data_IF_073027357856
#
_entry.id   IF_073027357856
#
_cell.length_a   1.000
_cell.length_b   1.000
_cell.length_c   1.000
_cell.angle_alpha   90.00
_cell.angle_beta   90.00
_cell.angle_gamma   90.00
#
_symmetry.space_group_name_H-M   'P 1'
#
loop_
_entity.id
_entity.type
_entity.pdbx_description
1 polymer ?
#
# COMPACT_ATOMS: atom_id res chain seq x y z
N UNK A 1 -0.14 11.35 -33.55
CA UNK A 1 -0.14 10.20 -32.44
C UNK A 1 0.38 8.98 -32.35
N UNK A 2 1.40 8.50 -31.89
CA UNK A 2 1.90 7.30 -32.20
C UNK A 2 2.16 6.70 -30.58
N UNK A 3 2.12 5.05 -29.97
CA UNK A 3 2.46 4.72 -28.94
C UNK A 3 3.67 5.04 -28.62
N UNK A 4 5.05 5.12 -29.34
CA UNK A 4 5.87 5.73 -28.62
C UNK A 4 6.39 7.43 -28.13
N UNK A 5 5.10 8.01 -29.07
CA UNK A 5 4.90 9.60 -28.60
C UNK A 5 4.47 9.34 -26.75
N UNK A 6 3.58 8.45 -27.01
CA UNK A 6 2.86 8.80 -25.52
C UNK A 6 4.06 8.35 -24.86
N UNK A 7 4.55 6.98 -24.92
CA UNK A 7 5.39 6.33 -24.24
C UNK A 7 6.54 7.35 -23.64
N UNK A 8 7.40 8.50 -24.75
CA UNK A 8 8.23 9.38 -24.56
C UNK A 8 7.69 10.45 -23.56
N UNK A 9 6.42 10.86 -23.73
CA UNK A 9 5.45 12.07 -23.35
C UNK A 9 5.43 11.50 -21.76
N UNK A 10 4.98 9.89 -21.25
CA UNK A 10 5.00 9.69 -20.07
C UNK A 10 5.73 9.45 -19.10
N UNK A 11 6.99 9.03 -19.86
CA UNK A 11 8.54 8.64 -18.88
C UNK A 11 8.56 9.99 -18.69
N UNK A 12 8.78 10.85 -19.43
CA UNK A 12 9.13 12.46 -18.83
C UNK A 12 8.58 12.95 -18.13
N UNK A 13 6.99 12.65 -18.03
CA UNK A 13 6.39 12.94 -17.17
C UNK A 13 6.65 12.79 -15.70
N UNK A 14 7.03 11.06 -15.59
CA UNK A 14 7.00 10.26 -14.51
C UNK A 14 9.03 10.59 -14.01
N UNK A 15 9.99 11.13 -14.90
CA UNK A 15 11.39 11.55 -14.18
C UNK A 15 11.57 13.22 -14.27
N UNK A 16 10.24 14.10 -14.29
CA UNK A 16 10.11 15.46 -14.61
C UNK A 16 11.20 15.87 -15.01
N UNK A 17 11.75 15.59 -16.56
CA UNK A 17 12.78 15.48 -17.54
C UNK A 17 13.00 15.07 -18.47
N UNK A 18 13.33 15.33 -19.39
CA UNK A 18 13.71 15.14 -20.90
C UNK A 18 14.57 14.11 -20.78
N UNK A 19 15.99 14.30 -20.41
CA UNK A 19 17.00 14.52 -20.47
C UNK A 19 16.94 12.90 -19.81
N UNK A 20 16.48 12.73 -18.35
CA UNK A 20 16.24 11.55 -17.66
C UNK A 20 15.57 10.07 -18.57
N UNK A 21 14.54 10.73 -19.35
CA UNK A 21 13.44 9.96 -19.92
C UNK A 21 14.24 9.49 -20.86
N UNK A 22 14.97 10.24 -21.89
CA UNK A 22 15.80 10.20 -22.65
C UNK A 22 16.91 8.88 -22.40
N UNK A 23 17.70 8.58 -21.65
CA UNK A 23 18.51 8.07 -20.91
C UNK A 23 17.73 6.95 -20.54
N UNK A 24 16.83 6.55 -19.79
CA UNK A 24 15.89 5.31 -19.46
C UNK A 24 14.99 4.88 -20.46
N UNK A 25 15.18 5.13 -21.76
CA UNK A 25 14.56 4.69 -23.03
C UNK A 25 15.39 4.58 -23.91
N UNK A 26 16.55 4.75 -23.54
CA UNK A 26 17.81 4.27 -24.05
C UNK A 26 17.84 5.15 -25.98
N UNK A 27 16.70 6.12 -25.72
CA UNK A 27 16.76 7.32 -26.67
C UNK A 27 17.30 8.79 -26.67
N UNK A 28 18.13 9.70 -27.80
CA UNK A 28 18.31 10.77 -27.46
C UNK A 28 17.18 11.81 -27.30
N UNK A 29 18.09 12.68 -26.26
CA UNK A 29 17.11 13.78 -25.70
C UNK A 29 16.33 15.09 -26.77
N UNK A 30 17.01 14.79 -27.91
CA UNK A 30 16.12 15.73 -28.87
C UNK A 30 15.10 14.50 -29.81
N UNK A 31 15.47 13.50 -29.90
CA UNK A 31 14.23 12.38 -30.13
C UNK A 31 13.05 12.26 -29.20
N UNK A 32 13.35 12.83 -27.47
CA UNK A 32 11.82 12.60 -26.86
C UNK A 32 11.28 13.94 -26.81
N UNK A 33 12.24 15.02 -26.88
CA UNK A 33 11.75 16.76 -27.24
C UNK A 33 11.06 16.77 -27.92
N UNK A 34 11.56 16.08 -29.81
CA UNK A 34 10.53 15.91 -30.60
C UNK A 34 9.37 15.63 -30.86
N UNK A 35 9.01 14.44 -30.06
CA UNK A 35 8.00 13.69 -29.72
C UNK A 35 6.93 14.10 -29.03
N UNK A 36 7.48 14.60 -27.64
CA UNK A 36 6.35 15.38 -27.33
C UNK A 36 5.98 16.98 -27.67
N UNK A 37 6.78 17.54 -28.50
CA UNK A 37 6.33 18.78 -29.32
C UNK A 37 5.69 18.37 -30.58
N UNK A 38 5.35 17.37 -30.96
CA UNK A 38 4.33 17.09 -31.87
C UNK A 38 3.09 16.73 -31.37
N UNK A 39 3.02 16.17 -30.32
CA UNK A 39 2.16 15.60 -29.41
C UNK A 39 1.29 17.24 -29.18
N UNK A 40 1.86 18.21 -28.85
CA UNK A 40 1.62 19.42 -28.68
C UNK A 40 0.58 20.25 -29.25
N UNK A 41 1.76 20.49 -30.42
CA UNK A 41 1.21 20.56 -31.87
C UNK A 41 -0.29 19.90 -32.54
N UNK A 42 -0.29 18.82 -32.32
CA UNK A 42 -1.09 17.66 -33.05
C UNK A 42 -2.49 17.78 -32.12
N UNK A 43 -2.38 18.11 -30.69
CA UNK A 43 -3.58 18.60 -29.79
C UNK A 43 -3.92 19.96 -29.75
N UNK A 44 -2.74 20.83 -30.12
CA UNK A 44 -2.91 22.38 -30.07
C UNK A 44 -2.91 23.14 -28.28
N UNK A 45 -1.94 22.08 -27.66
CA UNK A 45 -2.03 22.40 -26.22
C UNK A 45 -0.73 22.25 -25.82
N UNK A 46 -0.57 22.87 -24.63
CA UNK A 46 1.09 22.83 -23.90
C UNK A 46 0.77 21.92 -22.90
N UNK A 47 1.92 20.63 -22.57
CA UNK A 47 1.63 19.20 -22.16
C UNK A 47 2.60 19.84 -20.75
N UNK A 48 3.70 21.01 -20.80
CA UNK A 48 4.81 20.87 -19.58
C UNK A 48 4.75 22.25 -19.53
N UNK A 49 4.36 22.81 -18.46
CA UNK A 49 5.69 24.04 -18.30
C UNK A 49 6.93 23.83 -17.23
N UNK A 50 7.94 24.85 -17.35
CA UNK A 50 9.19 24.83 -16.56
C UNK A 50 9.07 25.74 -15.46
N UNK A 51 9.31 25.30 -14.32
CA UNK A 51 9.74 25.88 -13.03
C UNK A 51 10.93 25.23 -12.20
N UNK A 52 12.01 26.70 -13.06
CA UNK A 52 13.48 26.45 -12.75
C UNK A 52 13.80 25.06 -13.52
N UNK A 53 14.35 24.60 -12.94
CA UNK A 53 15.45 22.59 -13.97
C UNK A 53 14.12 21.70 -13.28
N UNK A 54 12.86 21.99 -13.35
CA UNK A 54 11.41 20.87 -13.56
C UNK A 54 10.87 20.84 -14.27
N UNK A 55 10.47 19.80 -15.55
CA UNK A 55 9.39 19.64 -16.16
C UNK A 55 8.11 19.43 -15.77
N UNK A 56 7.17 20.11 -15.54
CA UNK A 56 5.95 19.73 -14.78
C UNK A 56 4.68 20.15 -15.72
N UNK A 57 3.55 19.16 -15.49
CA UNK A 57 2.48 18.89 -16.57
C UNK A 57 1.70 20.48 -16.65
N UNK A 58 1.37 21.09 -17.40
CA UNK A 58 -0.09 21.14 -17.04
C UNK A 58 -1.27 20.45 -16.94
N UNK A 59 -2.36 21.25 -16.35
CA UNK A 59 -3.36 20.65 -16.29
C UNK A 59 -3.88 19.90 -17.44
N UNK A 60 -4.33 20.42 -19.13
CA UNK A 60 -3.88 19.42 -19.89
C UNK A 60 -2.95 18.08 -20.02
N UNK A 61 -2.08 18.24 -19.76
CA UNK A 61 -0.53 17.80 -19.75
C UNK A 61 -1.44 16.02 -18.72
N UNK A 62 -1.98 16.66 -17.32
CA UNK A 62 -2.11 15.78 -16.05
C UNK A 62 -3.44 15.12 -17.06
N UNK A 63 -4.15 14.93 -17.77
CA UNK A 63 -5.33 14.77 -18.24
C UNK A 63 -5.04 13.78 -19.25
N UNK A 64 -4.11 14.39 -19.80
CA UNK A 64 -3.17 13.19 -21.02
C UNK A 64 -2.38 11.99 -20.54
N UNK A 65 -1.48 12.34 -19.53
CA UNK A 65 -0.58 11.72 -18.99
C UNK A 65 -1.53 10.25 -18.25
N UNK A 66 -2.76 10.63 -17.62
CA UNK A 66 -3.83 9.69 -17.31
C UNK A 66 -4.24 8.86 -18.50
N UNK A 67 -4.77 9.31 -19.56
CA UNK A 67 -5.26 8.65 -21.05
C UNK A 67 -4.40 7.63 -21.65
N UNK A 68 -2.93 8.67 -21.70
CA UNK A 68 -1.97 7.77 -22.28
C UNK A 68 -1.58 6.46 -21.21
N UNK A 69 -1.19 6.93 -20.00
CA UNK A 69 -1.37 5.42 -19.57
C UNK A 69 -1.94 4.31 -19.07
N UNK A 70 -3.52 4.76 -19.43
CA UNK A 70 -4.62 3.93 -20.06
C UNK A 70 -3.99 3.03 -21.00
N UNK A 71 -3.48 3.68 -22.28
CA UNK A 71 -3.68 3.45 -23.60
C UNK A 71 -2.14 2.47 -23.95
N UNK A 72 -1.37 2.93 -23.29
CA UNK A 72 0.29 2.08 -23.38
C UNK A 72 -0.18 0.71 -22.91
N UNK A 73 -0.25 0.68 -21.02
CA UNK A 73 -1.07 -0.39 -19.72
C UNK A 73 -2.02 -1.48 -21.36
N UNK A 74 -3.08 -0.79 -21.71
CA UNK A 74 -3.80 -1.21 -22.71
C UNK A 74 -3.35 -2.21 -23.86
N UNK A 75 -2.31 -1.61 -24.61
CA UNK A 75 -1.20 -2.19 -25.42
C UNK A 75 -0.62 -3.21 -24.89
N UNK A 76 0.43 -3.09 -23.82
CA UNK A 76 1.30 -3.75 -23.22
C UNK A 76 0.29 -5.24 -22.70
N UNK A 77 -0.86 -5.29 -22.19
CA UNK A 77 -1.78 -6.62 -21.99
C UNK A 77 -2.29 -7.12 -23.01
N UNK A 78 -2.17 -6.15 -24.33
CA UNK A 78 -3.12 -6.77 -25.57
C UNK A 78 -1.24 -7.55 -25.83
N UNK A 79 -0.31 -7.18 -25.66
CA UNK A 79 0.81 -8.00 -26.56
C UNK A 79 1.13 -8.93 -25.57
N UNK A 80 0.60 -9.10 -24.30
CA UNK A 80 1.29 -10.32 -23.35
C UNK A 80 -0.09 -11.28 -23.78
N UNK A 81 -1.46 -10.78 -23.66
CA UNK A 81 -2.56 -11.67 -24.19
C UNK A 81 -2.48 -12.61 -25.63
N UNK A 82 -1.52 -11.82 -26.62
CA UNK A 82 -1.29 -12.67 -27.83
C UNK A 82 0.02 -12.94 -27.95
N UNK A 83 1.19 -12.69 -27.03
CA UNK A 83 2.77 -13.23 -27.29
C UNK A 83 2.18 -14.62 -26.10
N UNK A 84 1.15 -14.84 -25.21
CA UNK A 84 0.95 -15.46 -24.25
C UNK A 84 -0.48 -17.05 -24.80
N UNK A 85 -0.60 -16.92 -26.04
CA UNK A 85 -1.10 -17.98 -26.75
C UNK A 85 0.58 -18.68 -26.81
N UNK A 86 1.65 -18.60 -26.11
CA UNK A 86 2.70 -19.07 -26.18
C UNK A 86 3.47 -19.18 -24.39
N UNK A 87 3.25 -18.40 -23.59
CA UNK A 87 3.65 -18.31 -22.71
C UNK A 87 2.85 -17.27 -21.36
N UNK A 88 3.10 -17.48 -20.03
CA UNK A 88 2.43 -16.86 -18.67
C UNK A 88 2.03 -15.22 -18.89
N UNK A 89 0.43 -15.48 -18.40
CA UNK A 89 0.54 -13.91 -18.09
C UNK A 89 1.30 -13.03 -16.92
N UNK A 90 1.61 -12.27 -17.32
CA UNK A 90 2.09 -11.09 -15.99
C UNK A 90 1.60 -11.23 -14.63
N UNK A 91 2.12 -11.61 -13.48
CA UNK A 91 1.92 -11.64 -12.42
C UNK A 91 0.96 -10.69 -11.90
N UNK A 92 -0.12 -10.60 -10.92
CA UNK A 92 -0.39 -9.56 -10.29
C UNK A 92 0.61 -9.08 -9.19
N UNK A 93 0.71 -7.77 -8.98
CA UNK A 93 2.02 -7.29 -8.34
C UNK A 93 0.98 -6.64 -6.90
N UNK A 94 1.41 -7.14 -5.97
CA UNK A 94 0.59 -6.79 -4.94
C UNK A 94 1.28 -6.52 -3.94
N UNK A 95 0.91 -4.77 -3.15
CA UNK A 95 1.74 -4.51 -1.94
C UNK A 95 0.67 -4.74 -0.76
N UNK A 96 1.38 -5.21 0.37
CA UNK A 96 0.74 -5.41 1.68
C UNK A 96 1.78 -5.19 2.89
N UNK A 97 1.06 -4.08 3.91
CA UNK A 97 2.12 -4.58 4.97
C UNK A 97 1.93 -5.37 5.83
N UNK A 98 3.39 -5.82 6.26
CA UNK A 98 3.72 -7.09 7.20
C UNK A 98 2.76 -7.73 8.30
N UNK A 99 1.76 -6.44 8.58
CA UNK A 99 0.89 -7.25 9.91
C UNK A 99 -0.37 -7.78 9.41
N UNK A 100 -0.16 -7.03 7.90
CA UNK A 100 -1.79 -7.67 7.18
C UNK A 100 -1.60 -8.72 6.53
N UNK A 101 -0.41 -9.03 6.42
CA UNK A 101 0.40 -10.13 5.31
C UNK A 101 0.01 -11.42 6.31
N UNK A 102 0.68 -11.08 7.62
CA UNK A 102 0.44 -12.21 8.76
C UNK A 102 -0.81 -12.69 8.98
N UNK A 103 -2.12 -11.79 8.53
CA UNK A 103 -3.28 -12.37 9.52
C UNK A 103 -4.54 -12.27 8.49
N UNK A 104 -4.01 -11.58 6.97
CA UNK A 104 -5.18 -11.29 6.14
C UNK A 104 -5.05 -11.74 4.82
N UNK A 105 -3.78 -12.30 4.47
CA UNK A 105 -3.55 -12.37 2.98
C UNK A 105 -3.32 -14.00 2.98
N UNK A 106 -2.85 -15.13 3.83
CA UNK A 106 -2.49 -16.13 3.80
C UNK A 106 -3.88 -17.40 3.24
N UNK A 107 -5.10 -16.91 3.78
CA UNK A 107 -6.37 -17.80 3.72
C UNK A 107 -7.07 -17.32 2.75
N UNK A 108 -6.91 -15.81 1.88
CA UNK A 108 -7.42 -15.20 0.86
C UNK A 108 -6.43 -15.85 -0.05
N UNK A 109 -5.40 -16.13 -0.17
CA UNK A 109 -4.36 -16.10 -1.22
C UNK A 109 -4.19 -17.84 -1.76
N UNK A 110 -4.80 -19.08 -0.81
CA UNK A 110 -5.14 -19.82 -0.83
C UNK A 110 -6.17 -20.13 -1.57
N UNK A 111 -7.36 -19.83 -1.22
CA UNK A 111 -8.58 -20.04 -1.60
C UNK A 111 -8.58 -19.03 -3.25
N UNK A 112 -7.76 -17.85 -3.65
CA UNK A 112 -8.01 -17.69 -4.56
C UNK A 112 -7.15 -18.34 -5.53
N UNK A 113 -5.80 -18.65 -4.87
CA UNK A 113 -5.46 -19.86 -5.67
C UNK A 113 -5.87 -20.88 -6.17
N UNK A 114 -6.61 -21.72 -5.51
CA UNK A 114 -7.76 -22.66 -5.56
C UNK A 114 -8.82 -22.64 -6.77
N UNK A 115 -9.12 -21.28 -6.90
CA UNK A 115 -10.19 -20.55 -8.00
C UNK A 115 -9.54 -19.99 -9.28
N UNK A 116 -8.41 -19.51 -8.86
CA UNK A 116 -7.72 -19.52 -9.87
C UNK A 116 -6.52 -19.80 -10.28
N UNK A 117 -5.90 -20.91 -10.55
CA UNK A 117 -4.67 -21.49 -10.58
C UNK A 117 -3.66 -20.91 -11.50
N UNK A 118 -4.13 -19.95 -12.56
CA UNK A 118 -3.52 -19.47 -13.39
C UNK A 118 -2.74 -18.29 -14.06
N UNK A 119 -3.46 -17.75 -12.27
CA UNK A 119 -3.29 -16.43 -12.02
C UNK A 119 -1.81 -16.02 -10.87
N UNK A 120 -0.99 -16.13 -11.35
CA UNK A 120 0.83 -15.73 -10.33
C UNK A 120 0.06 -13.90 -9.96
N UNK A 121 0.46 -14.59 -8.72
CA UNK A 121 0.45 -13.59 -7.31
C UNK A 121 1.74 -13.34 -7.17
N UNK A 122 2.25 -11.89 -7.39
CA UNK A 122 3.83 -11.78 -6.63
C UNK A 122 3.11 -10.47 -5.26
N UNK A 123 3.74 -10.87 -4.39
CA UNK A 123 3.52 -10.29 -2.84
C UNK A 123 5.00 -9.46 -2.46
N UNK A 124 4.63 -8.31 -2.30
CA UNK A 124 5.70 -7.20 -1.54
C UNK A 124 4.96 -6.92 -0.46
N UNK A 125 5.79 -6.81 0.33
CA UNK A 125 5.99 -6.43 1.73
C UNK A 125 6.24 -4.74 2.62
N UNK A 126 5.42 -3.90 2.39
CA UNK A 126 5.69 -2.44 2.40
C UNK A 126 4.85 -1.75 3.69
N UNK A 127 5.72 -1.50 4.34
CA UNK A 127 4.41 -0.34 5.22
C UNK A 127 3.29 0.63 3.71
N UNK A 128 1.96 0.72 4.57
CA UNK A 128 0.90 1.12 3.90
C UNK A 128 1.38 2.45 3.26
N UNK A 129 2.05 3.15 3.90
CA UNK A 129 2.69 4.88 2.83
C UNK A 129 2.92 4.73 1.75
N UNK A 130 4.28 3.76 1.81
CA UNK A 130 5.33 3.30 0.55
C UNK A 130 4.44 2.57 -0.67
N UNK A 131 3.59 1.17 0.00
CA UNK A 131 2.55 0.58 -0.81
C UNK A 131 1.91 1.73 -1.89
N UNK A 132 1.47 2.67 -0.76
CA UNK A 132 0.64 3.60 -1.65
C UNK A 132 1.18 4.14 -2.69
N UNK A 133 2.89 5.03 -2.50
CA UNK A 133 3.24 5.54 -3.62
C UNK A 133 3.65 4.50 -4.74
N UNK A 134 4.01 3.31 -4.51
CA UNK A 134 4.41 2.45 -5.56
C UNK A 134 3.03 1.76 -6.16
N UNK A 135 2.04 1.63 -5.98
CA UNK A 135 0.87 1.85 -7.11
C UNK A 135 0.39 3.28 -7.44
N UNK A 136 0.76 4.53 -7.16
CA UNK A 136 0.88 5.37 -7.42
C UNK A 136 1.99 5.32 -9.15
N UNK A 137 2.67 5.08 -8.66
CA UNK A 137 4.16 4.73 -9.38
C UNK A 137 4.15 3.56 -10.50
N UNK A 138 2.76 2.64 -10.47
CA UNK A 138 2.18 1.95 -11.21
C UNK A 138 3.57 0.79 -11.00
N UNK A 139 3.98 0.81 -10.24
CA UNK A 139 5.20 -0.25 -9.65
C UNK A 139 4.30 -1.33 -9.48
N UNK A 140 3.54 -1.29 -8.29
CA UNK A 140 2.31 -2.38 -7.99
C UNK A 140 1.16 -2.39 -8.50
N UNK A 141 0.19 -3.28 -8.62
CA UNK A 141 -1.29 -3.12 -9.90
C UNK A 141 -1.94 -2.49 -8.33
N UNK A 142 -1.79 -3.22 -7.21
CA UNK A 142 -3.21 -2.77 -6.24
C UNK A 142 -2.08 -2.65 -4.78
N UNK A 143 -2.53 -2.61 -3.40
CA UNK A 143 -2.49 -2.61 -2.57
C UNK A 143 -3.21 -2.99 -1.34
N UNK A 144 -3.07 -4.12 -0.86
CA UNK A 144 -3.82 -3.77 0.66
C UNK A 144 -2.88 -2.38 1.84
N UNK A 145 -4.09 -1.96 2.32
CA UNK A 145 -3.52 -1.06 3.31
C UNK A 145 -4.02 -0.95 4.27
N UNK A 146 -3.79 0.10 5.71
CA UNK A 146 -4.49 0.27 6.49
C UNK A 146 -4.84 2.30 5.82
N UNK A 147 -6.21 2.38 5.57
CA UNK A 147 -6.81 3.44 5.06
C UNK A 147 -6.84 4.85 5.54
N UNK A 148 -6.62 4.67 7.50
CA UNK A 148 -6.32 6.01 8.37
C UNK A 148 -5.18 7.15 7.64
N UNK A 149 -4.98 8.32 8.01
CA UNK A 149 -4.03 9.19 7.54
C UNK A 149 -3.46 9.10 6.46
N UNK A 150 -3.74 8.65 5.16
CA UNK A 150 -3.44 8.91 3.60
C UNK A 150 -4.44 9.50 3.24
N UNK A 151 -4.06 10.64 2.32
CA UNK A 151 -4.70 10.83 1.73
C UNK A 151 -5.36 10.01 0.39
N UNK A 152 -6.25 9.11 0.43
CA UNK A 152 -6.53 7.52 -0.19
C UNK A 152 -7.44 8.27 -1.42
N UNK A 153 -8.08 9.17 -1.44
CA UNK A 153 -8.87 9.93 -2.24
C UNK A 153 -8.57 9.84 -3.77
N UNK A 154 -7.21 9.91 -3.75
CA UNK A 154 -6.34 9.29 -4.70
C UNK A 154 -6.23 8.23 -5.55
N UNK A 155 -6.84 7.32 -4.81
CA UNK A 155 -6.70 6.14 -5.44
C UNK A 155 -8.34 5.62 -5.44
N UNK A 156 -8.39 4.65 -6.43
CA UNK A 156 -9.78 3.43 -6.29
C UNK A 156 -9.66 2.89 -4.82
N UNK A 157 -10.67 2.57 -4.45
CA UNK A 157 -11.39 1.85 -2.76
C UNK A 157 -11.71 0.99 -2.53
N UNK A 158 -11.56 -0.16 -1.67
CA UNK A 158 -12.26 -1.07 -1.52
C UNK A 158 -12.77 -1.17 0.03
N UNK A 159 -13.00 -1.17 0.84
CA UNK A 159 -13.12 -1.47 2.41
C UNK A 159 -13.44 -2.81 2.45
N UNK A 160 -12.47 -3.57 3.35
CA UNK A 160 -12.51 -4.89 3.93
C UNK A 160 -13.32 -5.29 4.56
N UNK A 161 -12.38 -4.65 5.94
CA UNK A 161 -12.79 -4.39 7.15
C UNK A 161 -12.36 -3.51 8.24
N UNK A 162 -13.17 -2.77 9.28
CA UNK A 162 -12.80 -2.23 10.43
C UNK A 162 -12.19 -3.41 11.46
N UNK A 163 -10.91 -2.64 12.12
CA UNK A 163 -9.95 -3.43 12.97
C UNK A 163 -9.80 -2.15 14.65
N UNK A 164 -8.99 -2.32 15.47
CA UNK A 164 -8.12 -1.23 16.27
C UNK A 164 -7.26 -1.80 16.47
N UNK A 165 -6.29 -0.55 16.75
CA UNK A 165 -4.62 -0.78 17.34
C UNK A 165 -5.13 -1.16 18.92
N UNK A 166 -4.49 -2.26 19.79
CA UNK A 166 -4.21 -2.63 20.61
C UNK A 166 -2.39 -2.46 21.16
N UNK A 167 -2.80 -2.51 22.42
CA UNK A 167 -1.27 -2.31 23.62
C UNK A 167 -0.97 -4.07 24.25
N UNK A 168 -0.08 -4.70 23.05
CA UNK A 168 0.53 -5.94 23.02
C UNK A 168 1.51 -6.27 24.32
N UNK A 169 1.23 -7.01 25.06
CA UNK A 169 1.58 -7.35 26.02
C UNK A 169 1.80 -8.80 26.34
N UNK A 170 2.90 -9.40 27.11
CA UNK A 170 3.08 -10.87 28.04
C UNK A 170 1.66 -10.97 28.83
N UNK A 171 0.93 -11.99 29.06
CA UNK A 171 -0.42 -12.32 30.06
C UNK A 171 0.54 -12.09 31.61
N UNK A 172 1.77 -12.25 31.87
CA UNK A 172 2.47 -11.76 33.35
C UNK A 172 2.61 -10.51 33.24
N UNK A 173 2.51 -9.67 32.31
CA UNK A 173 2.83 -8.30 32.20
C UNK A 173 2.11 -7.27 33.19
N UNK A 174 2.69 -6.44 34.26
CA UNK A 174 1.57 -5.67 34.60
C UNK A 174 0.26 -5.21 34.46
N UNK A 175 0.01 -4.66 33.41
CA UNK A 175 -1.21 -4.14 32.78
C UNK A 175 -1.40 -5.17 31.92
N UNK A 176 -1.38 -6.62 31.92
CA UNK A 176 -2.08 -7.35 31.38
C UNK A 176 -3.39 -7.30 32.12
N UNK A 177 -3.91 -7.27 33.15
CA UNK A 177 -5.35 -7.60 33.94
C UNK A 177 -6.49 -6.19 33.46
N UNK A 178 -5.63 -5.30 32.64
CA UNK A 178 -6.57 -3.86 32.65
C UNK A 178 -7.30 -3.98 31.44
N UNK A 179 -8.81 -3.75 31.67
CA UNK A 179 -9.73 -3.62 30.62
C UNK A 179 -9.56 -2.69 29.36
N UNK A 180 -8.71 -1.61 29.31
CA UNK A 180 -7.99 0.03 29.08
C UNK A 180 -7.04 0.28 29.70
N UNK A 181 -5.99 0.70 28.04
CA UNK A 181 -4.60 1.26 28.76
C UNK A 181 -4.40 2.49 28.23
N UNK A 182 -3.94 3.49 28.65
CA UNK A 182 -4.09 5.01 28.63
C UNK A 182 -2.70 5.28 27.78
N UNK A 183 -2.07 6.20 27.38
CA UNK A 183 -1.02 6.45 26.82
C UNK A 183 -0.21 7.31 27.65
N UNK A 184 -0.42 7.95 29.15
CA UNK A 184 -0.20 7.91 30.34
C UNK A 184 0.92 6.49 30.99
N UNK A 185 0.03 5.67 30.84
CA UNK A 185 0.65 4.21 31.42
C UNK A 185 1.21 3.18 30.31
N UNK A 186 1.80 3.88 29.20
CA UNK A 186 2.29 3.19 27.86
C UNK A 186 3.76 3.78 28.11
N UNK A 187 3.40 5.37 28.33
CA UNK A 187 4.94 5.72 28.33
C UNK A 187 5.70 5.51 29.30
N UNK A 188 5.21 4.53 30.64
CA UNK A 188 6.21 4.20 31.13
C UNK A 188 6.55 2.72 31.14
N UNK A 189 6.57 2.21 29.56
CA UNK A 189 7.01 1.19 29.46
C UNK A 189 8.46 1.41 28.56
N UNK A 190 8.66 0.22 27.75
CA UNK A 190 9.99 0.45 27.16
C UNK A 190 8.83 -0.26 25.58
N UNK A 191 8.92 0.31 24.90
CA UNK A 191 7.97 0.04 23.74
C UNK A 191 8.53 -0.46 22.44
N UNK A 192 8.48 -1.51 21.75
CA UNK A 192 9.29 -1.74 20.22
C UNK A 192 7.78 -1.56 19.46
N UNK A 193 8.13 -0.35 18.32
CA UNK A 193 7.47 -0.07 17.56
C UNK A 193 7.66 -0.37 15.79
N UNK A 194 6.33 -0.92 15.01
CA UNK A 194 6.90 -0.76 13.55
C UNK A 194 8.00 0.57 12.76
N UNK A 195 8.15 0.12 11.55
CA UNK A 195 9.09 1.12 10.99
C UNK A 195 7.75 2.35 10.46
N UNK A 196 8.71 3.19 10.22
CA UNK A 196 8.64 4.94 9.69
C UNK A 196 7.35 4.75 8.70
N UNK A 197 6.98 4.10 7.75
CA UNK A 197 6.17 3.82 6.76
C UNK A 197 4.97 3.45 7.25
N UNK A 198 4.78 2.78 8.49
CA UNK A 198 3.48 2.39 8.94
C UNK A 198 2.72 3.61 9.32
N UNK A 199 1.53 3.63 9.03
CA UNK A 199 0.54 4.31 8.97
C UNK A 199 -0.02 3.99 10.69
N UNK A 200 -0.01 2.86 11.44
CA UNK A 200 0.08 2.74 12.68
C UNK A 200 0.35 3.67 13.65
N UNK A 201 2.20 3.44 13.30
CA UNK A 201 3.33 4.26 13.71
C UNK A 201 2.97 5.44 13.97
N UNK A 202 2.40 6.37 12.72
CA UNK A 202 2.04 7.74 12.92
C UNK A 202 0.61 8.20 13.54
N UNK A 203 -0.09 7.37 13.45
CA UNK A 203 -1.39 7.48 15.00
C UNK A 203 -0.90 7.61 16.24
N UNK A 204 -0.09 6.44 16.47
CA UNK A 204 0.56 6.54 17.86
C UNK A 204 1.20 7.90 18.04
N UNK A 205 2.26 7.72 17.59
CA UNK A 205 2.82 9.07 17.78
C UNK A 205 1.81 10.35 17.78
N UNK A 206 1.15 10.76 16.73
CA UNK A 206 0.13 11.61 16.99
C UNK A 206 -0.60 11.77 18.34
N UNK A 207 -0.62 10.08 18.79
CA UNK A 207 -1.80 9.89 20.36
C UNK A 207 -0.63 10.35 21.11
N UNK A 208 0.43 10.15 20.83
CA UNK A 208 1.48 10.49 22.15
C UNK A 208 1.89 12.24 22.73
N UNK A 209 1.98 12.76 21.28
CA UNK A 209 1.74 14.15 21.07
C UNK A 209 0.93 14.90 21.89
N UNK A 210 -0.33 14.92 21.26
CA UNK A 210 -1.51 15.14 21.54
C UNK A 210 -1.70 14.78 23.04
N UNK A 211 -1.62 13.73 23.85
CA UNK A 211 -1.54 13.58 25.22
C UNK A 211 -0.47 14.14 26.52
N UNK A 212 0.58 14.89 25.07
CA UNK A 212 1.41 15.35 26.01
C UNK A 212 2.93 14.19 27.07
N UNK A 213 2.60 12.76 26.02
CA UNK A 213 3.90 12.30 26.70
C UNK A 213 4.87 11.65 25.64
N UNK A 214 5.75 11.25 26.21
CA UNK A 214 6.87 10.85 25.50
C UNK A 214 7.25 9.40 25.06
N UNK A 215 6.83 8.83 24.31
CA UNK A 215 6.80 6.96 24.26
C UNK A 215 8.62 6.68 24.50
N UNK A 216 8.94 5.74 25.37
CA UNK A 216 10.35 5.62 25.22
C UNK A 216 10.47 4.27 24.10
N UNK A 217 10.50 4.48 22.60
CA UNK A 217 10.94 3.59 21.88
C UNK A 217 12.33 2.63 21.48
N UNK A 218 12.23 1.51 22.27
CA UNK A 218 13.90 1.27 21.93
C UNK A 218 14.15 0.44 21.06
N UNK A 219 13.15 -0.27 20.09
CA UNK A 219 13.71 -0.61 18.61
C UNK A 219 12.60 -0.48 18.37
N UNK A 220 13.01 -0.63 16.71
CA UNK A 220 11.42 -0.67 15.28
C UNK A 220 12.13 -1.78 14.58
N UNK A 221 10.99 -2.29 14.13
CA UNK A 221 10.88 -3.76 13.36
C UNK A 221 9.17 -3.95 12.62
N UNK A 222 9.27 -4.35 11.55
CA UNK A 222 8.81 -5.25 11.12
C UNK A 222 8.23 -6.16 11.16
N UNK A 223 9.44 -7.52 11.52
CA UNK A 223 9.10 -8.39 12.04
C UNK A 223 8.42 -9.29 12.80
N UNK A 224 6.88 -9.50 12.71
CA UNK A 224 5.89 -9.93 13.65
C UNK A 224 6.58 -10.86 14.43
N UNK A 225 7.17 -11.63 14.04
CA UNK A 225 7.45 -12.91 15.18
C UNK A 225 8.78 -12.39 16.00
N UNK A 226 10.00 -11.32 15.99
CA UNK A 226 10.49 -11.13 16.55
C UNK A 226 9.82 -9.89 17.76
N UNK A 227 9.04 -9.54 17.56
CA UNK A 227 8.43 -8.55 18.09
C UNK A 227 7.37 -9.53 18.97
N UNK A 228 6.84 -10.22 19.05
CA UNK A 228 5.88 -11.50 19.39
C UNK A 228 6.71 -11.84 20.66
N UNK A 229 8.49 -12.46 20.47
CA UNK A 229 8.80 -13.14 20.99
C UNK A 229 9.83 -12.27 22.28
N UNK A 230 9.65 -10.39 22.17
CA UNK A 230 10.43 -9.54 22.81
C UNK A 230 9.41 -9.38 24.09
N UNK A 231 8.45 -9.35 23.26
CA UNK A 231 6.80 -8.90 24.28
C UNK A 231 6.94 -10.08 24.61
N UNK A 232 7.11 -11.50 24.95
CA UNK A 232 6.85 -12.22 25.63
C UNK A 232 7.69 -12.22 26.95
N UNK A 233 8.88 -11.94 26.62
CA UNK A 233 9.91 -11.52 27.66
C UNK A 233 9.58 -10.68 29.31
N UNK A 234 7.89 -10.04 28.82
CA UNK A 234 7.41 -8.97 30.10
C UNK A 234 8.29 -7.73 29.81
N UNK A 235 9.17 -7.66 29.02
CA UNK A 235 10.40 -6.43 29.07
C UNK A 235 9.90 -5.18 28.73
N UNK A 236 9.27 -5.56 27.24
CA UNK A 236 8.03 -4.68 26.81
C UNK A 236 6.83 -4.64 25.79
N UNK A 237 6.29 -3.41 25.72
CA UNK A 237 5.33 -3.51 24.86
C UNK A 237 5.25 -3.36 23.27
N UNK A 238 4.19 -3.72 22.60
CA UNK A 238 4.10 -3.19 21.20
C UNK A 238 2.65 -3.08 21.29
N UNK A 239 2.34 -2.61 19.84
CA UNK A 239 1.00 -2.24 18.99
C UNK A 239 0.63 -3.27 18.01
N UNK A 240 -0.61 -4.21 18.20
CA UNK A 240 -0.89 -5.14 16.91
C UNK A 240 -2.38 -4.59 17.11
N UNK A 241 -3.01 -5.24 15.61
CA UNK A 241 -4.59 -5.15 15.55
C UNK A 241 -5.14 -5.91 16.32
N UNK A 242 -6.22 -5.61 16.76
CA UNK A 242 -6.64 -6.55 17.87
C UNK A 242 -6.94 -8.15 17.21
N UNK A 243 -7.23 -8.12 16.22
CA UNK A 243 -7.46 -9.00 15.18
C UNK A 243 -6.20 -10.27 15.09
N UNK A 244 -4.97 -9.90 14.89
CA UNK A 244 -3.90 -10.40 15.57
C UNK A 244 -3.95 -10.63 16.48
N UNK A 245 -3.79 -9.77 17.67
CA UNK A 245 -3.23 -10.44 19.28
C UNK A 245 -4.76 -11.70 19.43
N UNK A 246 -5.91 -11.53 18.73
CA UNK A 246 -7.03 -12.78 18.86
C UNK A 246 -6.45 -14.34 18.46
N UNK A 247 -5.63 -14.20 17.32
CA UNK A 247 -5.13 -15.20 16.72
C UNK A 247 -3.77 -15.73 16.97
N UNK A 248 -3.42 -14.94 18.27
CA UNK A 248 -1.87 -15.23 19.36
C UNK A 248 -2.29 -15.41 20.73
N UNK A 249 -3.65 -15.19 21.05
CA UNK A 249 -4.35 -15.45 22.50
C UNK A 249 -3.39 -16.31 23.12
N UNK A 250 -3.39 -18.11 22.79
CA UNK A 250 -2.96 -19.25 23.29
C UNK A 250 -1.42 -19.05 23.32
N UNK A 251 -0.68 -18.12 23.09
CA UNK A 251 0.70 -17.86 22.65
C UNK A 251 1.21 -16.94 24.02
N UNK A 252 0.79 -16.73 25.13
CA UNK A 252 1.26 -16.32 26.07
C UNK A 252 1.20 -14.71 26.13
N UNK A 253 0.38 -13.84 25.02
CA UNK A 253 0.31 -12.87 24.59
C UNK A 253 -1.17 -12.29 25.04
N UNK A 254 -1.02 -10.70 25.31
CA UNK A 254 -2.56 -10.08 25.25
C UNK A 254 -2.62 -8.88 24.73
N UNK A 255 -3.52 -8.58 24.60
CA UNK A 255 -3.96 -7.15 23.32
C UNK A 255 -4.86 -6.59 24.23
N UNK A 256 -4.46 -5.32 24.68
CA UNK A 256 -5.13 -4.70 25.79
C UNK A 256 -5.84 -2.98 24.88
N UNK A 257 -6.95 -3.18 24.91
CA UNK A 257 -7.63 -2.14 24.40
C UNK A 257 -7.14 -0.39 24.75
N UNK A 258 -6.75 0.26 23.50
CA UNK A 258 -6.86 1.93 24.41
C UNK A 258 -7.64 2.54 24.71
N UNK A 259 -7.71 3.56 25.16
CA UNK A 259 -8.23 4.50 25.68
C UNK A 259 -7.75 6.07 25.40
N UNK A 260 -8.85 6.62 24.44
CA UNK A 260 -9.54 6.26 23.55
C UNK A 260 -8.77 5.27 22.71
N UNK A 261 -9.87 4.50 21.77
CA UNK A 261 -9.65 3.57 20.85
C UNK A 261 -8.79 4.31 19.51
N UNK A 262 -8.09 3.72 19.38
CA UNK A 262 -7.27 3.98 18.16
C UNK A 262 -7.81 3.30 16.50
N UNK A 263 -9.19 3.19 15.95
CA UNK A 263 -9.72 2.69 14.94
C UNK A 263 -8.64 2.81 13.57
N UNK A 264 -8.71 1.46 12.98
CA UNK A 264 -8.19 1.65 11.68
C UNK A 264 -9.46 0.98 10.66
N UNK A 265 -9.49 1.20 9.57
CA UNK A 265 -9.80 0.91 8.55
C UNK A 265 -8.44 0.36 7.14
N UNK A 266 -9.08 -1.42 7.19
CA UNK A 266 -8.36 -1.77 5.91
C UNK A 266 -8.94 -2.04 4.56
N UNK A 267 -8.73 -1.93 4.05
CA UNK A 267 -8.96 -2.30 2.58
C UNK A 267 -8.11 -2.09 1.31
N UNK A 268 -8.36 -2.68 0.42
CA UNK A 268 -7.48 -2.24 -1.07
C UNK A 268 -7.42 -0.94 -1.96
N UNK A 269 -6.76 -0.60 -2.22
CA UNK A 269 -6.36 0.64 -3.12
C UNK A 269 -5.94 -0.11 -4.03
N UNK A 270 -6.17 0.77 -5.65
CA UNK A 270 -5.38 1.18 -6.92
C UNK A 270 -5.70 2.45 -7.56
N UNK A 271 -5.05 2.44 -8.06
CA UNK A 271 -4.59 3.77 -8.90
C UNK A 271 -5.78 4.01 -9.79
N UNK A 272 -5.95 5.66 -10.01
CA UNK A 272 -7.43 5.84 -10.74
C UNK A 272 -7.00 6.25 -11.79
N UNK A 273 -8.15 6.08 -12.37
CA UNK A 273 -7.46 5.91 -14.46
C UNK A 273 -6.66 4.71 -14.70
N UNK A 274 -6.06 4.21 -13.90
CA UNK A 274 -5.58 2.82 -14.39
C UNK A 274 -6.37 1.72 -15.08
N UNK A 275 -6.37 1.29 -16.43
CA UNK A 275 -6.94 -0.12 -16.51
C UNK A 275 -6.63 -1.09 -15.55
N UNK A 276 -7.81 -1.98 -15.40
CA UNK A 276 -8.38 -2.73 -14.57
C UNK A 276 -8.00 -4.07 -15.21
N UNK A 277 -7.02 -4.73 -15.47
CA UNK A 277 -6.57 -6.31 -16.16
C UNK A 277 -7.54 -7.21 -15.48
N UNK A 278 -8.10 -8.46 -16.36
CA UNK A 278 -9.03 -9.46 -16.68
C UNK A 278 -8.59 -9.46 -14.60
N UNK A 279 -7.49 -10.69 -14.38
CA UNK A 279 -6.58 -10.88 -13.47
C UNK A 279 -6.71 -9.97 -11.86
N UNK A 280 -6.56 -8.91 -12.31
CA UNK A 280 -7.27 -8.01 -10.81
C UNK A 280 -8.13 -7.20 -10.93
N UNK A 281 -9.39 -7.78 -12.24
CA UNK A 281 -10.53 -7.39 -11.58
C UNK A 281 -11.46 -8.70 -11.16
N UNK A 282 -10.60 -10.02 -11.64
CA UNK A 282 -10.76 -10.98 -10.74
C UNK A 282 -10.31 -11.66 -8.69
N UNK A 283 -9.19 -10.76 -8.85
CA UNK A 283 -8.84 -10.75 -7.15
C UNK A 283 -9.83 -9.59 -6.70
N UNK A 284 -9.86 -8.14 -7.23
CA UNK A 284 -11.02 -7.63 -6.43
C UNK A 284 -12.01 -7.90 -6.11
N UNK A 285 -13.24 -8.44 -7.32
CA UNK A 285 -14.02 -9.35 -6.65
C UNK A 285 -14.08 -10.56 -5.67
N UNK A 286 -13.35 -11.07 -6.25
CA UNK A 286 -13.10 -12.28 -4.93
C UNK A 286 -12.51 -12.15 -3.79
N UNK A 287 -11.69 -10.99 -3.65
CA UNK A 287 -11.34 -10.45 -2.33
C UNK A 287 -12.36 -9.52 -2.07
N UNK A 288 -13.31 -8.92 -2.34
CA UNK A 288 -14.65 -8.52 -1.82
C UNK A 288 -15.74 -9.70 -1.32
N UNK A 289 -15.76 -10.54 -1.92
CA UNK A 289 -16.73 -11.59 -1.87
C UNK A 289 -16.37 -12.32 -0.62
N UNK A 290 -15.19 -12.96 -0.76
CA UNK A 290 -14.08 -13.67 0.62
C UNK A 290 -14.54 -12.92 1.97
N UNK A 291 -14.11 -11.64 1.88
CA UNK A 291 -14.16 -10.91 3.04
C UNK A 291 -15.60 -10.68 3.54
N UNK A 292 -16.64 -10.51 2.46
CA UNK A 292 -18.24 -10.32 2.98
C UNK A 292 -18.31 -11.88 3.49
N UNK A 293 -18.25 -13.06 3.11
CA UNK A 293 -18.56 -14.43 3.77
C UNK A 293 -17.53 -14.60 5.02
N UNK A 294 -16.41 -14.42 5.08
CA UNK A 294 -15.25 -14.55 6.18
C UNK A 294 -14.55 -12.84 6.95
N UNK A 295 -15.87 -12.81 7.79
CA UNK A 295 -15.52 -11.59 7.93
C UNK A 295 -14.34 -11.52 8.96
N UNK A 296 -13.18 -10.73 8.81
CA UNK A 296 -11.88 -10.70 9.85
C UNK A 296 -11.80 -10.27 11.29
N UNK A 297 -13.04 -9.98 11.74
CA UNK A 297 -13.88 -10.13 12.93
C UNK A 297 -14.59 -9.99 13.32
N UNK A 298 -14.98 -11.16 13.62
CA UNK A 298 -16.35 -11.66 14.76
C UNK A 298 -16.80 -10.07 15.24
N UNK A 299 -18.02 -9.27 14.83
CA UNK A 299 -18.21 -8.17 15.39
C UNK A 299 -18.27 -7.75 16.78
N UNK A 300 -18.01 -7.04 16.88
CA UNK A 300 -17.57 -6.29 17.87
C UNK A 300 -18.59 -5.67 18.26
#
# INVERSE_FOLDING_TARGET
MTLNQLRYFCTASRCHSITKAAEELYVTQPTVSVAIRDLEIEFGISLFYRKGNRLILTEEGEELYNKATYILQYCNELQADYSSMARVKPPLRIGIPPMLSTVFFPELLIAFHDQYPEIAVVLEEYGSVRACNLVQDDTLDLALVNMEQYNIDKFNKALLANDQVVFCVSDDHRLADKEVVTTKEMSKESLIVFNADSVQNQLLKTRFEMDGYIPDIVMRSSQIYTILQLVKTCKYGSFLYSSMTDRFASSGIKGIPLSPPIRIKIGMIWKKGKYISDNMQKFLNFTRMYYREHPLIQKL
#
